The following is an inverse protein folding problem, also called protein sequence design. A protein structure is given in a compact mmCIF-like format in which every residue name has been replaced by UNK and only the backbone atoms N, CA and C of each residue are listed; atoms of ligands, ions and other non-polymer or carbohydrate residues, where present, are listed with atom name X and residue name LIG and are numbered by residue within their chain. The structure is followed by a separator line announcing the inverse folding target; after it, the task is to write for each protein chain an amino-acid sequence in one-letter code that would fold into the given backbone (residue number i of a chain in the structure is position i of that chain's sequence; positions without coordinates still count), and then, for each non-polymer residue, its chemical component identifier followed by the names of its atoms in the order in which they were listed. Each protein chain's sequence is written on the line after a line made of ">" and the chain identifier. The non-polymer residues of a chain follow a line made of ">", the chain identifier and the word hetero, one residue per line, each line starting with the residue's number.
data_IF_412384028716
#
_entry.id   IF_412384028716
#
_cell.length_a   1.000
_cell.length_b   1.000
_cell.length_c   1.000
_cell.angle_alpha   90.00
_cell.angle_beta   90.00
_cell.angle_gamma   90.00
#
_symmetry.space_group_name_H-M   'P 1'
#
loop_
_entity.id
_entity.type
_entity.pdbx_description
1 polymer ?
#
# COMPACT_ATOMS: atom_id res chain seq x y z
N UNK A 1 -19.06 38.03 -18.96
CA UNK A 1 -19.43 37.49 -17.86
C UNK A 1 -19.19 35.91 -18.25
N UNK A 2 -18.59 35.44 -17.27
CA UNK A 2 -17.49 34.51 -16.31
C UNK A 2 -17.57 33.33 -17.68
N UNK A 3 -15.98 33.21 -18.40
CA UNK A 3 -15.43 32.06 -18.81
C UNK A 3 -15.02 31.20 -17.85
N UNK A 4 -15.98 30.84 -16.76
CA UNK A 4 -15.28 29.75 -15.42
C UNK A 4 -14.52 28.58 -16.63
N UNK A 5 -13.19 28.77 -16.50
CA UNK A 5 -12.39 27.44 -15.68
C UNK A 5 -12.35 26.27 -16.07
N UNK A 6 -11.71 25.76 -17.11
CA UNK A 6 -11.38 24.46 -17.64
C UNK A 6 -10.42 23.69 -16.90
N UNK A 7 -11.33 22.64 -15.74
CA UNK A 7 -10.64 22.08 -15.15
C UNK A 7 -9.60 21.21 -15.95
N UNK A 8 -8.42 21.46 -15.68
CA UNK A 8 -7.54 20.24 -16.33
C UNK A 8 -7.29 19.20 -15.79
N UNK A 9 -8.27 18.20 -16.53
CA UNK A 9 -7.79 16.32 -15.89
C UNK A 9 -6.58 16.10 -15.66
N UNK A 10 -5.58 16.57 -14.99
CA UNK A 10 -4.15 16.57 -14.95
C UNK A 10 -3.49 15.45 -14.23
N UNK A 11 -4.37 14.83 -13.60
CA UNK A 11 -4.17 13.55 -13.13
C UNK A 11 -3.65 12.61 -14.53
N UNK A 12 -2.83 12.81 -14.55
CA UNK A 12 -1.55 12.28 -15.41
C UNK A 12 -1.82 10.23 -15.18
N UNK A 13 -2.26 9.18 -15.36
CA UNK A 13 -2.32 8.30 -14.88
C UNK A 13 -0.38 7.58 -15.31
N UNK A 14 -0.01 8.62 -15.73
CA UNK A 14 1.61 8.57 -16.20
C UNK A 14 2.72 9.24 -15.03
N UNK A 15 2.06 9.49 -14.22
CA UNK A 15 2.47 10.41 -12.84
C UNK A 15 2.42 9.34 -11.63
N UNK A 16 2.02 7.75 -11.66
CA UNK A 16 1.82 6.97 -10.85
C UNK A 16 3.30 6.83 -10.56
N UNK A 17 3.63 6.71 -8.70
CA UNK A 17 5.21 6.61 -8.14
C UNK A 17 5.52 4.74 -9.24
N UNK A 18 6.50 4.54 -9.90
CA UNK A 18 6.77 3.61 -10.01
C UNK A 18 6.51 2.46 -9.78
N UNK A 19 6.21 2.35 -8.16
CA UNK A 19 6.05 1.53 -7.26
C UNK A 19 4.90 1.69 -6.55
N UNK A 20 3.78 0.61 -6.19
CA UNK A 20 2.90 0.73 -5.12
C UNK A 20 2.86 -0.22 -4.35
N UNK A 21 3.07 -0.64 -3.13
CA UNK A 21 2.49 -1.42 -2.27
C UNK A 21 0.62 -1.73 -1.84
N UNK A 22 0.35 -2.88 -1.59
CA UNK A 22 -0.59 -2.76 -0.96
C UNK A 22 -0.57 -3.36 0.55
N UNK A 23 -1.46 -2.42 1.38
CA UNK A 23 -1.54 -2.88 3.11
C UNK A 23 -2.47 -3.63 3.28
N UNK A 24 -2.70 -4.58 3.73
CA UNK A 24 -4.10 -5.08 4.59
C UNK A 24 -4.04 -4.93 6.28
N UNK A 25 -4.80 -4.37 6.70
CA UNK A 25 -4.64 -3.42 7.65
C UNK A 25 -5.81 -3.76 8.40
N UNK A 26 -5.57 -3.31 9.70
CA UNK A 26 -7.51 -2.91 10.41
C UNK A 26 -6.88 -1.98 11.70
N UNK A 27 -8.37 -1.40 11.51
CA UNK A 27 -8.24 0.02 12.48
C UNK A 27 -8.10 -0.78 14.18
N UNK A 28 -7.16 0.01 14.89
CA UNK A 28 -6.75 -0.49 16.26
C UNK A 28 -5.78 -1.35 16.50
N UNK A 29 -4.72 -1.47 15.28
CA UNK A 29 -4.07 -2.88 15.07
C UNK A 29 -2.34 -2.15 15.29
N UNK A 30 -1.69 -2.16 16.35
CA UNK A 30 -0.47 -1.28 16.47
C UNK A 30 0.88 -2.54 15.52
N UNK A 31 0.34 -3.28 15.30
CA UNK A 31 1.45 -4.54 14.16
C UNK A 31 1.15 -3.49 12.67
N UNK A 32 -0.11 -2.84 12.58
CA UNK A 32 -0.39 -2.80 11.09
C UNK A 32 0.23 -1.42 11.26
N UNK A 33 0.38 -0.65 12.33
CA UNK A 33 0.99 0.77 12.04
C UNK A 33 2.56 0.90 12.24
N UNK A 34 3.38 -0.61 13.08
CA UNK A 34 4.55 -0.55 12.76
C UNK A 34 5.01 -1.15 11.50
N UNK A 35 4.31 -1.95 10.73
CA UNK A 35 4.78 -1.94 9.82
C UNK A 35 4.71 -1.16 8.65
N UNK A 36 3.76 -0.29 8.54
CA UNK A 36 3.49 1.02 7.72
C UNK A 36 4.58 1.77 7.83
N UNK A 37 4.81 2.46 9.31
CA UNK A 37 6.28 3.20 9.64
C UNK A 37 7.61 2.25 8.90
N UNK A 38 7.89 1.11 9.57
CA UNK A 38 9.07 0.68 8.87
C UNK A 38 9.11 0.88 7.62
N UNK A 39 8.30 0.39 7.14
CA UNK A 39 7.78 0.41 4.97
C UNK A 39 8.48 1.64 4.68
N UNK A 40 7.21 2.72 5.00
CA UNK A 40 7.82 4.07 4.77
C UNK A 40 9.30 4.75 5.07
N UNK A 41 9.69 4.05 5.99
CA UNK A 41 11.26 4.36 6.35
C UNK A 41 12.36 3.81 5.22
N UNK A 42 12.00 2.81 4.43
CA UNK A 42 12.43 2.54 3.20
C UNK A 42 12.61 3.43 2.24
N UNK A 43 11.20 4.27 2.18
CA UNK A 43 11.13 5.42 1.27
C UNK A 43 12.89 6.55 1.01
N UNK A 44 12.91 6.25 -0.01
CA UNK A 44 14.33 7.54 -0.26
C UNK A 44 13.76 8.51 -1.71
N UNK A 45 13.98 9.77 -1.97
CA UNK A 45 13.64 10.58 -2.80
C UNK A 45 14.52 9.81 -4.26
N UNK A 46 15.12 8.77 -4.34
CA UNK A 46 15.57 8.16 -5.35
C UNK A 46 14.55 6.99 -5.82
N UNK A 47 13.87 6.85 -4.84
CA UNK A 47 13.32 5.13 -5.20
C UNK A 47 11.88 5.82 -4.34
N UNK A 48 11.06 6.57 -4.73
CA UNK A 48 9.78 6.52 -4.26
C UNK A 48 8.62 5.28 -4.87
N UNK A 49 7.51 5.62 -3.95
CA UNK A 49 6.53 4.40 -3.95
C UNK A 49 5.60 4.46 -3.08
N UNK A 50 4.43 4.33 -3.32
CA UNK A 50 3.35 4.78 -2.79
C UNK A 50 2.70 3.08 -2.13
N UNK A 51 1.86 3.61 -1.15
CA UNK A 51 1.26 2.98 0.20
C UNK A 51 -0.30 2.72 -0.07
N UNK A 52 -0.91 1.64 -1.04
CA UNK A 52 -2.38 1.74 -0.15
C UNK A 52 -2.74 0.82 0.74
N UNK A 53 -3.23 1.75 1.98
CA UNK A 53 -3.63 0.80 3.04
C UNK A 53 -5.33 0.46 2.59
N UNK A 54 -5.58 -0.30 3.35
CA UNK A 54 -6.96 -1.31 3.08
C UNK A 54 -6.94 -1.71 4.37
N UNK A 55 -8.04 -0.84 5.27
CA UNK A 55 -8.77 -1.80 6.17
C UNK A 55 -9.84 -2.92 5.42
N UNK A 56 -9.63 -4.09 6.25
CA UNK A 56 -10.30 -5.06 5.79
C UNK A 56 -11.69 -5.01 6.39
N UNK A 57 -11.78 -4.66 7.50
CA UNK A 57 -13.19 -4.47 8.32
C UNK A 57 -13.83 -3.78 7.55
N UNK A 58 -13.41 -2.26 7.11
CA UNK A 58 -14.29 -1.60 5.99
C UNK A 58 -14.47 -1.34 4.66
N UNK A 59 -13.62 -2.75 3.77
CA UNK A 59 -13.92 -2.93 2.86
C UNK A 59 -15.16 -3.71 2.57
N UNK A 60 -15.63 -4.32 3.11
CA UNK A 60 -17.03 -5.06 3.07
C UNK A 60 -17.37 -6.08 2.26
N UNK A 61 -15.98 -6.59 2.26
CA UNK A 61 -15.53 -8.30 1.43
C UNK A 61 -15.60 -8.93 2.17
N UNK A 62 -16.45 -10.42 2.38
CA UNK A 62 -16.34 -11.26 3.29
C UNK A 62 -15.28 -12.27 2.76
N UNK A 63 -14.63 -12.27 1.64
CA UNK A 63 -13.72 -13.34 1.69
C UNK A 63 -12.38 -12.97 1.94
N UNK A 64 -12.46 -10.96 1.87
CA UNK A 64 -11.22 -10.78 2.52
C UNK A 64 -10.93 -10.76 3.72
N UNK A 65 -12.29 -10.84 4.72
CA UNK A 65 -12.23 -10.77 5.61
C UNK A 65 -11.78 -12.11 5.98
N UNK A 66 -12.64 -13.10 5.47
CA UNK A 66 -12.29 -14.62 5.72
C UNK A 66 -10.91 -15.27 5.85
N UNK A 67 -9.82 -14.39 4.62
CA UNK A 67 -8.72 -15.11 4.25
C UNK A 67 -7.42 -14.27 5.58
N UNK A 68 -7.82 -13.34 5.77
CA UNK A 68 -6.94 -12.31 6.18
C UNK A 68 -7.40 -11.86 8.04
N UNK A 69 -8.23 -12.33 8.03
CA UNK A 69 -8.98 -11.88 9.63
C UNK A 69 -7.48 -12.18 10.79
N UNK A 70 -6.82 -13.36 10.61
CA UNK A 70 -5.94 -13.76 12.08
C UNK A 70 -4.22 -13.09 11.10
N UNK A 71 -4.31 -12.84 9.71
CA UNK A 71 -2.73 -12.65 9.22
C UNK A 71 -2.57 -11.23 9.14
N UNK A 72 -3.54 -10.28 9.20
CA UNK A 72 -3.10 -8.85 9.21
C UNK A 72 -2.18 -8.12 10.16
N UNK A 73 -1.11 -7.75 9.98
CA UNK A 73 -0.92 -6.70 8.55
C UNK A 73 -0.61 -7.85 7.92
N UNK A 74 -0.97 -7.72 6.51
CA UNK A 74 -0.06 -8.31 4.88
C UNK A 74 0.28 -7.16 3.95
N UNK A 75 1.46 -7.30 3.83
CA UNK A 75 1.87 -6.94 2.50
C UNK A 75 1.94 -7.48 1.17
N UNK A 76 2.09 -6.28 0.42
CA UNK A 76 1.69 -6.77 -1.14
C UNK A 76 2.39 -6.09 -1.94
N UNK A 77 3.60 -6.75 -3.11
CA UNK A 77 4.07 -5.59 -4.08
C UNK A 77 3.18 -5.30 -5.20
N UNK A 78 2.28 -6.01 -5.45
CA UNK A 78 0.93 -6.48 -6.51
C UNK A 78 0.03 -7.19 -6.03
N UNK A 79 -1.06 -7.61 -6.10
CA UNK A 79 -2.15 -7.98 -5.16
C UNK A 79 -2.21 -9.24 -6.72
N UNK A 80 -2.06 -9.24 -7.66
CA UNK A 80 -1.72 -10.53 -8.45
C UNK A 80 -0.28 -11.63 -8.14
N UNK A 81 0.32 -10.62 -7.67
CA UNK A 81 1.50 -11.58 -6.56
C UNK A 81 1.21 -11.88 -4.95
N UNK A 82 1.94 -13.05 -4.84
CA UNK A 82 1.92 -13.80 -3.73
C UNK A 82 2.72 -12.24 -2.89
N UNK A 83 1.81 -12.87 -1.16
CA UNK A 83 2.00 -12.42 -0.24
C UNK A 83 3.72 -11.97 0.28
N UNK A 84 3.93 -10.36 0.11
CA UNK A 84 5.54 -10.31 0.86
C UNK A 84 5.94 -10.83 1.97
N UNK A 85 4.86 -10.55 3.24
CA UNK A 85 5.38 -10.42 4.64
C UNK A 85 3.94 -10.68 5.39
N UNK A 86 3.74 -11.41 5.90
CA UNK A 86 2.63 -10.81 7.01
C UNK A 86 2.93 -10.52 8.70
N UNK A 87 2.18 -9.77 9.77
CA UNK A 87 2.43 -9.70 10.95
C UNK A 87 3.83 -8.66 11.10
N UNK A 88 5.32 -8.98 10.48
CA UNK A 88 6.14 -8.10 10.55
C UNK A 88 7.04 -7.65 9.15
N UNK A 89 7.46 -6.59 8.94
CA UNK A 89 8.08 -6.69 7.94
C UNK A 89 9.05 -6.90 7.45
N UNK A 90 9.15 -8.02 6.17
CA UNK A 90 10.33 -7.94 5.60
C UNK A 90 11.43 -7.12 4.95
N UNK A 91 11.78 -6.50 5.81
CA UNK A 91 12.62 -5.26 4.77
C UNK A 91 13.58 -6.02 4.00
N UNK A 92 13.95 -6.74 4.03
CA UNK A 92 15.25 -7.49 2.89
C UNK A 92 14.57 -7.57 1.86
N UNK A 93 13.41 -8.82 1.96
CA UNK A 93 12.85 -8.80 0.67
C UNK A 93 11.74 -7.46 -0.24
N UNK A 94 11.43 -6.22 0.35
CA UNK A 94 11.01 -5.30 0.13
C UNK A 94 12.46 -3.95 -0.77
N UNK A 95 13.73 -3.73 0.13
CA UNK A 95 14.72 -3.41 -0.25
C UNK A 95 15.31 -3.80 -1.49
N UNK A 96 15.13 -5.58 -1.95
CA UNK A 96 15.41 -6.19 -3.00
C UNK A 96 14.27 -5.64 -4.43
N UNK A 97 13.17 -5.98 -3.86
CA UNK A 97 12.21 -5.11 -5.01
C UNK A 97 12.07 -3.49 -5.59
N UNK A 98 12.59 -2.91 -4.43
CA UNK A 98 13.44 -1.21 -4.80
C UNK A 98 14.57 -1.18 -5.35
N UNK A 99 15.24 -2.27 -6.01
CA UNK A 99 16.48 -2.16 -6.21
C UNK A 99 15.90 -2.17 -8.01
N UNK A 100 15.12 -2.99 -8.49
CA UNK A 100 14.47 -3.30 -9.68
C UNK A 100 14.13 -2.11 -10.34
#
# INVERSE_FOLDING_TARGET
>A
MLNLLRMDPRWREDDAPPMQFTLYSRSYCHLCQDMLDALLLLQTPQQPFSVNVIDIDQANDPVLLARYDELVPVLFADLDQPELCHYFLDEAKVRELLKK
#
